data_IF_858718906670
#
_entry.id   IF_858718906670
#
_cell.length_a   1.000
_cell.length_b   1.000
_cell.length_c   1.000
_cell.angle_alpha   90.00
_cell.angle_beta   90.00
_cell.angle_gamma   90.00
#
_symmetry.space_group_name_H-M   'P 1'
#
loop_
_entity.id
_entity.type
_entity.pdbx_description
1 polymer ?
#
# COMPACT_ATOMS: atom_id res chain seq x y z
N UNK A 1 20.58 -16.51 2.92
CA UNK A 1 21.79 -16.20 4.29
C UNK A 1 20.46 -17.02 5.35
N UNK A 2 20.39 -18.52 5.83
CA UNK A 2 19.78 -18.84 7.03
C UNK A 2 20.45 -19.27 7.96
N UNK A 3 19.60 -18.90 9.38
CA UNK A 3 20.38 -19.66 10.26
C UNK A 3 19.44 -20.25 11.49
N UNK A 4 20.41 -20.91 11.94
CA UNK A 4 19.71 -21.78 13.31
C UNK A 4 20.92 -22.01 14.29
N UNK A 5 20.48 -22.04 15.50
CA UNK A 5 21.50 -21.65 16.73
C UNK A 5 20.02 -22.61 17.91
N UNK A 6 21.48 -23.52 19.22
CA UNK A 6 20.28 -23.90 19.86
C UNK A 6 19.95 -22.82 20.90
N UNK A 7 18.74 -22.82 21.72
CA UNK A 7 18.51 -21.72 22.82
C UNK A 7 19.46 -21.67 23.53
N UNK A 8 20.45 -22.26 24.23
CA UNK A 8 20.81 -22.52 25.01
C UNK A 8 22.74 -21.64 24.39
N UNK A 9 22.86 -21.18 22.95
CA UNK A 9 24.02 -20.75 22.26
C UNK A 9 23.64 -19.26 22.63
N UNK A 10 24.91 -18.40 23.09
CA UNK A 10 25.47 -17.29 23.32
C UNK A 10 25.05 -16.50 22.08
N UNK A 11 24.96 -17.12 20.78
CA UNK A 11 24.83 -16.59 19.44
C UNK A 11 23.53 -16.70 19.39
N UNK A 12 22.19 -17.35 19.64
CA UNK A 12 20.81 -17.33 20.12
C UNK A 12 20.81 -16.11 21.05
N UNK A 13 21.06 -16.43 21.80
CA UNK A 13 20.68 -14.72 22.78
C UNK A 13 20.70 -13.66 22.31
N UNK A 14 22.18 -13.06 21.56
CA UNK A 14 22.66 -12.17 20.95
C UNK A 14 21.55 -11.97 19.27
N UNK A 15 21.20 -13.11 18.71
CA UNK A 15 20.35 -13.08 17.71
C UNK A 15 18.83 -12.71 18.01
N UNK A 16 18.40 -13.38 19.07
CA UNK A 16 17.22 -13.22 19.79
C UNK A 16 17.22 -11.08 20.05
N UNK A 17 18.29 -11.09 21.03
CA UNK A 17 18.09 -10.08 21.59
C UNK A 17 17.92 -8.52 19.93
N UNK A 18 18.63 -8.42 18.94
CA UNK A 18 18.65 -8.20 17.57
C UNK A 18 17.22 -7.90 16.94
N UNK A 19 16.86 -9.36 17.07
CA UNK A 19 14.98 -9.96 16.67
C UNK A 19 14.47 -9.14 17.36
N UNK A 20 14.53 -9.06 18.74
CA UNK A 20 13.59 -8.60 19.47
C UNK A 20 13.47 -6.89 19.23
N UNK A 21 14.68 -6.18 19.45
CA UNK A 21 14.80 -4.87 18.82
C UNK A 21 14.56 -4.40 17.73
N UNK A 22 14.21 -5.34 16.56
CA UNK A 22 13.85 -5.04 15.05
C UNK A 22 11.98 -5.23 15.13
N UNK A 23 11.34 -6.34 15.98
CA UNK A 23 10.09 -6.53 16.50
C UNK A 23 9.67 -5.46 16.95
N UNK A 24 9.96 -4.50 17.78
CA UNK A 24 9.77 -3.69 18.73
C UNK A 24 9.83 -2.48 17.93
N UNK A 25 10.90 -2.15 17.35
CA UNK A 25 10.72 -1.18 16.08
C UNK A 25 9.46 -1.09 14.89
N UNK A 26 9.29 -2.25 14.08
CA UNK A 26 8.43 -2.77 13.63
C UNK A 26 6.62 -2.46 14.61
N UNK A 27 6.74 -2.78 15.95
CA UNK A 27 5.72 -2.56 16.58
C UNK A 27 4.91 -1.30 16.55
N UNK A 28 6.29 -0.41 16.94
CA UNK A 28 5.67 1.11 17.27
C UNK A 28 5.70 1.59 15.97
N UNK A 29 6.11 1.46 14.81
CA UNK A 29 5.73 1.49 13.62
C UNK A 29 4.64 1.24 13.30
N UNK A 30 4.14 0.11 13.40
CA UNK A 30 2.84 -0.46 13.10
C UNK A 30 1.75 0.45 14.04
N UNK A 31 1.93 0.71 15.18
CA UNK A 31 0.94 1.10 16.19
C UNK A 31 0.92 2.22 15.66
N UNK A 32 1.73 2.94 15.39
CA UNK A 32 1.65 4.97 15.56
C UNK A 32 0.91 4.86 13.69
N UNK A 33 1.27 4.38 12.70
CA UNK A 33 0.08 3.67 11.48
C UNK A 33 -0.99 3.35 11.67
N UNK A 34 -1.28 2.54 12.61
CA UNK A 34 -2.62 2.61 12.83
C UNK A 34 -3.30 3.50 13.49
N UNK A 35 -2.79 4.38 14.71
CA UNK A 35 -3.34 5.16 15.03
C UNK A 35 -3.54 6.69 13.52
N UNK A 36 -2.63 6.76 13.45
CA UNK A 36 -2.94 7.58 11.88
C UNK A 36 -4.16 7.08 10.76
N UNK A 37 -3.87 5.69 10.13
CA UNK A 37 -5.53 5.34 9.92
C UNK A 37 -6.35 5.67 10.65
N UNK A 38 -7.02 5.82 11.77
CA UNK A 38 -7.94 5.61 12.45
C UNK A 38 -8.31 7.34 12.09
N UNK A 39 -7.27 8.03 11.92
CA UNK A 39 -7.33 9.77 12.48
C UNK A 39 -8.01 10.15 11.26
N UNK A 40 -7.56 9.41 10.07
CA UNK A 40 -7.68 9.28 8.40
C UNK A 40 -9.35 9.21 8.60
N UNK A 41 -9.59 8.26 9.08
CA UNK A 41 -10.84 7.28 9.05
C UNK A 41 -11.83 8.95 9.40
N UNK A 42 -11.70 9.48 9.88
CA UNK A 42 -12.37 11.25 11.28
C UNK A 42 -12.18 11.78 10.54
N UNK A 43 -10.95 12.09 9.42
CA UNK A 43 -11.00 13.27 8.55
C UNK A 43 -11.94 13.10 7.04
N UNK A 44 -11.64 11.78 6.67
CA UNK A 44 -13.09 11.56 5.81
C UNK A 44 -14.04 11.73 5.88
N UNK A 45 -14.43 11.53 7.32
CA UNK A 45 -15.97 11.82 7.57
C UNK A 45 -16.51 13.12 7.58
N UNK A 46 -15.40 13.58 8.56
CA UNK A 46 -15.55 15.07 9.05
C UNK A 46 -15.75 15.89 7.35
N UNK A 47 -14.32 15.62 6.13
CA UNK A 47 -14.84 15.93 4.64
C UNK A 47 -16.27 16.06 4.26
N UNK A 48 -16.94 14.16 4.11
CA UNK A 48 -18.17 14.26 3.96
C UNK A 48 -19.21 14.76 4.50
N UNK A 49 -19.49 15.22 6.13
CA UNK A 49 -20.35 16.18 6.52
C UNK A 49 -20.10 17.79 5.97
N UNK A 50 -19.13 18.26 5.73
CA UNK A 50 -18.27 19.27 5.12
C UNK A 50 -19.04 19.43 3.66
N UNK A 51 -19.11 18.58 3.09
CA UNK A 51 -19.51 18.48 1.74
C UNK A 51 -21.07 18.34 1.50
N UNK A 52 -21.89 17.53 2.67
CA UNK A 52 -23.34 17.59 2.87
C UNK A 52 -24.04 18.82 3.16
N UNK A 53 -22.91 19.80 4.36
CA UNK A 53 -23.37 20.71 4.33
C UNK A 53 -23.19 21.62 3.17
N UNK A 54 -22.38 21.94 2.86
CA UNK A 54 -21.82 22.59 1.33
C UNK A 54 -22.53 22.77 0.42
N UNK A 55 -23.76 21.42 0.43
CA UNK A 55 -24.55 21.24 -0.71
C UNK A 55 -25.95 21.95 -0.45
N UNK A 56 -26.49 21.83 1.03
CA UNK A 56 -26.99 23.01 1.44
C UNK A 56 -26.75 24.36 1.01
N UNK A 57 -26.29 24.60 1.01
CA UNK A 57 -25.69 25.86 0.84
C UNK A 57 -25.75 26.52 -0.43
N UNK A 58 -25.03 25.41 -1.65
CA UNK A 58 -24.72 25.53 -2.55
C UNK A 58 -26.53 25.76 -3.32
N UNK A 59 -27.44 24.90 -2.52
CA UNK A 59 -28.70 24.85 -3.03
C UNK A 59 -29.37 25.53 -2.93
N UNK A 60 -29.01 25.78 -2.20
CA UNK A 60 -30.47 27.33 -1.53
C UNK A 60 -29.84 28.74 -2.48
N UNK A 61 -28.72 29.11 -2.52
CA UNK A 61 -28.06 29.86 -3.83
C UNK A 61 -28.58 29.52 -4.98
N UNK A 62 -29.13 28.44 -5.33
CA UNK A 62 -29.66 28.02 -6.70
C UNK A 62 -30.99 28.08 -6.68
N UNK A 63 -31.22 28.91 -5.52
CA UNK A 63 -32.98 29.02 -5.50
C UNK A 63 -33.72 27.80 -4.88
N UNK A 64 -32.97 27.24 -5.12
CA UNK A 64 -33.77 25.64 -3.74
C UNK A 64 -34.48 25.75 -2.32
N UNK A 65 -36.00 25.80 -2.22
CA UNK A 65 -36.65 26.43 -1.51
C UNK A 65 -36.32 25.32 -0.18
N UNK A 66 -37.01 24.13 -0.36
CA UNK A 66 -36.56 23.24 1.08
C UNK A 66 -34.70 23.56 1.39
N UNK A 67 -33.89 23.85 0.80
CA UNK A 67 -32.02 24.42 1.07
C UNK A 67 -32.51 25.26 2.05
N UNK A 68 -33.02 26.22 1.75
CA UNK A 68 -33.20 27.66 2.30
C UNK A 68 -33.75 27.21 3.74
N UNK A 69 -35.21 26.62 3.31
CA UNK A 69 -35.86 25.92 5.12
C UNK A 69 -35.25 25.43 6.03
N UNK A 70 -34.34 24.46 5.35
CA UNK A 70 -33.25 23.61 5.84
C UNK A 70 -32.18 24.95 6.83
N UNK A 71 -31.84 25.21 6.19
CA UNK A 71 -30.85 26.29 7.12
C UNK A 71 -31.22 27.28 7.54
N UNK A 72 -32.23 27.99 7.07
CA UNK A 72 -32.97 28.70 8.38
C UNK A 72 -33.40 28.24 9.71
N UNK A 73 -33.49 26.63 9.52
CA UNK A 73 -33.97 25.55 10.43
C UNK A 73 -33.19 25.32 11.67
N UNK A 74 -31.07 25.30 10.73
CA UNK A 74 -29.62 25.00 11.21
C UNK A 74 -29.82 26.60 12.22
N UNK A 75 -29.76 27.85 11.43
CA UNK A 75 -29.33 29.05 12.20
C UNK A 75 -30.35 29.05 13.78
N UNK A 76 -31.87 28.80 13.44
CA UNK A 76 -32.96 28.87 14.49
C UNK A 76 -31.98 28.19 15.69
N UNK A 77 -31.66 26.66 15.51
CA UNK A 77 -31.62 26.52 16.63
C UNK A 77 -30.03 26.45 16.75
N UNK A 78 -29.13 26.47 16.33
CA UNK A 78 -27.88 27.06 16.19
C UNK A 78 -27.03 28.63 17.11
N UNK A 79 -27.48 29.44 16.52
CA UNK A 79 -27.71 30.76 16.84
C UNK A 79 -28.60 31.44 17.77
N UNK A 80 -29.99 30.58 17.25
CA UNK A 80 -31.25 31.56 18.36
C UNK A 80 -31.29 30.65 19.76
N UNK A 81 -30.95 29.78 19.58
CA UNK A 81 -31.26 28.71 20.94
C UNK A 81 -32.39 28.01 20.80
N UNK A 82 -32.83 27.94 19.28
CA UNK A 82 -34.29 27.36 19.47
C UNK A 82 -35.53 27.72 19.94
N UNK A 83 -36.13 27.16 20.56
CA UNK A 83 -37.18 27.69 21.44
C UNK A 83 -37.48 27.77 22.97
N UNK A 84 -36.31 27.70 23.72
CA UNK A 84 -35.82 28.14 25.20
C UNK A 84 -35.77 29.59 24.95
N UNK A 85 -35.27 30.37 24.10
CA UNK A 85 -34.61 31.73 24.22
C UNK A 85 -36.12 32.40 23.85
N UNK A 86 -36.19 33.38 24.84
CA UNK A 86 -37.61 34.74 24.49
C UNK A 86 -37.47 35.11 23.31
N UNK A 87 -36.27 35.17 22.78
CA UNK A 87 -35.56 36.30 21.76
C UNK A 87 -35.35 35.50 20.19
N UNK A 88 -35.86 34.64 20.24
CA UNK A 88 -35.72 33.73 19.26
C UNK A 88 -37.33 33.98 18.48
N UNK A 89 -37.04 33.48 17.02
CA UNK A 89 -38.11 33.11 16.32
C UNK A 89 -39.22 32.49 16.78
N UNK A 90 -39.50 31.42 17.64
CA UNK A 90 -39.83 30.31 17.89
C UNK A 90 -40.51 30.58 19.27
N UNK A 91 -39.51 31.58 20.35
CA UNK A 91 -39.91 31.84 21.36
C UNK A 91 -40.99 33.26 21.33
N UNK A 92 -40.37 34.04 20.54
CA UNK A 92 -41.36 35.20 20.22
C UNK A 92 -42.54 34.77 19.56
N UNK A 93 -43.05 33.82 19.18
CA UNK A 93 -44.00 33.46 18.54
C UNK A 93 -45.39 32.89 19.60
N UNK A 94 -44.85 33.11 20.98
CA UNK A 94 -46.31 32.61 22.40
C UNK A 94 -45.67 34.00 22.54
N UNK A 95 -46.04 35.47 22.29
CA UNK A 95 -46.24 36.37 22.33
C UNK A 95 -47.36 36.72 21.89
N UNK A 96 -48.75 37.51 22.11
CA UNK A 96 -49.57 38.29 21.81
C UNK A 96 -49.44 39.12 20.20
N UNK A 97 -49.12 38.79 19.23
CA UNK A 97 -48.49 39.95 18.42
C UNK A 97 -47.66 39.26 17.14
N UNK A 98 -46.76 37.88 17.22
CA UNK A 98 -45.64 37.66 16.15
C UNK A 98 -45.74 36.01 16.40
N UNK A 99 -47.40 35.62 16.44
CA UNK A 99 -47.88 34.30 16.39
C UNK A 99 -47.27 33.47 14.09
N UNK A 100 -47.60 34.88 13.48
CA UNK A 100 -46.91 34.16 12.12
C UNK A 100 -45.46 34.57 12.02
N UNK A 101 -44.48 35.37 13.01
CA UNK A 101 -43.54 35.42 12.61
C UNK A 101 -42.71 34.03 12.18
N UNK A 102 -42.96 32.34 12.76
CA UNK A 102 -41.98 31.46 11.75
C UNK A 102 -42.21 31.46 10.45
N UNK A 103 -43.51 31.12 10.33
CA UNK A 103 -44.46 31.04 8.73
C UNK A 103 -44.07 32.07 8.13
N UNK A 104 -43.73 33.73 8.03
CA UNK A 104 -43.03 34.72 7.16
C UNK A 104 -41.45 34.39 7.20
N UNK A 105 -40.87 33.88 8.56
CA UNK A 105 -39.67 33.46 8.24
C UNK A 105 -39.34 32.81 7.04
N UNK A 106 -40.49 31.45 7.65
CA UNK A 106 -39.68 30.37 6.50
C UNK A 106 -40.04 30.89 4.98
N UNK A 107 -41.31 31.21 5.09
CA UNK A 107 -41.64 31.67 3.68
C UNK A 107 -40.87 32.26 2.43
N UNK A 108 -40.07 33.13 3.45
CA UNK A 108 -38.89 34.40 2.81
C UNK A 108 -38.07 33.46 1.64
N UNK A 109 -38.07 33.92 0.78
CA UNK A 109 -37.14 33.49 -0.56
C UNK A 109 -35.80 33.46 -0.35
N UNK A 110 -34.67 33.01 -0.75
CA UNK A 110 -33.61 33.10 -0.77
C UNK A 110 -33.17 34.63 -0.87
N UNK A 111 -32.78 35.51 -0.13
CA UNK A 111 -32.43 36.81 -0.46
C UNK A 111 -31.10 37.38 -0.12
N UNK A 112 -30.83 38.48 -0.51
CA UNK A 112 -29.56 39.19 -0.21
C UNK A 112 -30.01 40.19 1.02
N UNK A 113 -28.58 40.31 1.94
CA UNK A 113 -29.11 41.36 3.14
C UNK A 113 -29.58 42.74 2.41
N UNK A 114 -29.00 43.30 1.40
CA UNK A 114 -30.15 44.65 0.83
C UNK A 114 -31.22 44.45 0.18
N UNK A 115 -31.71 43.22 -0.11
CA UNK A 115 -33.02 42.95 -0.79
C UNK A 115 -34.04 42.72 0.22
N UNK A 116 -33.65 42.38 1.56
CA UNK A 116 -34.79 42.12 2.86
C UNK A 116 -35.69 43.51 3.14
N UNK A 117 -34.92 44.82 3.02
CA UNK A 117 -35.84 45.42 3.76
C UNK A 117 -36.93 45.78 2.38
N UNK A 118 -36.61 45.88 1.49
CA UNK A 118 -37.67 46.09 0.04
C UNK A 118 -38.54 44.52 0.16
N UNK A 119 -38.07 43.74 0.23
CA UNK A 119 -39.27 42.47 0.67
C UNK A 119 -40.34 42.96 1.90
N UNK A 120 -39.56 43.24 3.02
CA UNK A 120 -40.47 42.86 4.13
C UNK A 120 -41.64 44.36 4.18
N UNK A 121 -41.27 45.15 3.35
CA UNK A 121 -41.93 46.88 3.26
C UNK A 121 -43.23 46.35 2.37
N UNK A 122 -43.19 45.71 1.49
CA UNK A 122 -44.73 44.77 0.52
C UNK A 122 -45.31 44.15 1.00
N UNK A 123 -45.13 43.59 2.43
CA UNK A 123 -45.99 42.72 3.12
C UNK A 123 -46.79 43.85 3.93
N UNK A 124 -48.20 42.95 3.91
CA UNK A 124 -49.69 43.69 4.69
C UNK A 124 -49.25 43.57 5.62
N UNK A 125 -48.56 43.54 6.70
CA UNK A 125 -48.70 43.53 8.36
C UNK A 125 -48.52 44.59 9.05
N UNK A 126 -48.48 43.86 10.19
CA UNK A 126 -48.05 45.22 11.29
C UNK A 126 -46.61 45.93 11.49
N UNK A 127 -46.51 47.02 11.81
CA UNK A 127 -45.17 47.44 11.75
C UNK A 127 -44.51 46.86 12.36
N UNK A 128 -44.01 46.39 13.60
CA UNK A 128 -43.48 45.85 15.10
C UNK A 128 -43.20 44.45 14.34
N UNK A 129 -44.10 43.58 13.61
CA UNK A 129 -43.61 42.70 12.94
C UNK A 129 -42.86 42.30 11.72
N UNK A 130 -42.80 43.62 11.13
CA UNK A 130 -41.83 43.82 9.96
C UNK A 130 -40.41 44.12 10.58
N UNK A 131 -40.42 45.06 11.29
CA UNK A 131 -38.90 45.10 12.12
C UNK A 131 -38.56 44.01 12.85
N UNK A 132 -39.05 43.37 13.38
CA UNK A 132 -38.26 42.11 14.07
C UNK A 132 -38.15 41.26 12.65
N UNK A 133 -38.99 41.00 11.50
CA UNK A 133 -38.42 39.99 10.80
C UNK A 133 -37.52 40.48 9.63
N UNK A 134 -37.28 41.95 9.36
CA UNK A 134 -36.47 42.39 9.12
C UNK A 134 -35.07 41.91 9.83
N UNK A 135 -34.74 42.58 10.85
CA UNK A 135 -34.05 42.40 11.66
C UNK A 135 -33.59 40.61 11.40
N UNK A 136 -34.34 40.24 11.64
CA UNK A 136 -33.81 38.49 11.56
C UNK A 136 -33.67 37.88 10.27
N UNK A 137 -34.10 38.45 9.57
CA UNK A 137 -33.53 38.10 7.68
C UNK A 137 -32.58 38.91 7.37
N UNK A 138 -32.21 39.70 8.25
CA UNK A 138 -30.67 40.35 7.64
C UNK A 138 -29.89 39.54 8.32
N UNK A 139 -29.66 39.47 9.58
CA UNK A 139 -28.83 38.74 10.40
C UNK A 139 -28.70 36.91 10.25
N UNK A 140 -30.01 36.60 9.51
CA UNK A 140 -29.62 34.64 8.96
C UNK A 140 -28.53 34.99 7.50
N UNK A 141 -28.91 36.01 7.03
CA UNK A 141 -28.50 36.41 5.58
C UNK A 141 -26.72 36.93 5.55
N UNK A 142 -26.62 37.56 6.58
CA UNK A 142 -25.13 37.64 7.08
C UNK A 142 -24.71 36.76 7.76
N UNK A 143 -25.05 35.72 8.38
CA UNK A 143 -24.35 34.32 9.25
C UNK A 143 -24.52 33.21 7.54
N UNK A 144 -25.55 33.41 6.89
CA UNK A 144 -25.37 32.46 5.65
C UNK A 144 -24.36 33.10 5.07
N UNK A 145 -23.81 33.84 4.82
CA UNK A 145 -22.70 34.17 3.67
C UNK A 145 -21.52 33.35 4.62
N UNK A 146 -21.27 33.96 6.11
CA UNK A 146 -20.33 34.33 6.51
C UNK A 146 -19.66 32.40 6.71
N UNK A 147 -21.05 31.91 7.48
CA UNK A 147 -20.35 30.15 7.72
C UNK A 147 -20.08 29.77 6.28
N UNK A 148 -20.95 29.95 4.87
CA UNK A 148 -20.49 29.13 3.72
C UNK A 148 -19.38 29.72 3.38
N UNK A 149 -18.71 31.05 3.77
CA UNK A 149 -17.18 31.06 3.64
C UNK A 149 -16.45 30.52 4.50
N UNK A 150 -16.51 30.52 5.78
CA UNK A 150 -16.18 29.43 6.78
C UNK A 150 -15.91 28.19 6.51
N UNK A 151 -17.12 27.42 6.22
CA UNK A 151 -16.62 26.04 5.67
C UNK A 151 -16.51 25.76 4.36
N UNK A 152 -16.17 26.57 3.54
CA UNK A 152 -15.14 26.53 2.16
C UNK A 152 -14.23 26.16 2.46
N UNK A 153 -13.22 27.51 2.88
CA UNK A 153 -12.21 27.56 3.55
C UNK A 153 -11.53 26.21 4.53
N UNK A 154 -12.65 26.03 5.49
CA UNK A 154 -12.02 24.28 6.47
C UNK A 154 -12.64 23.15 5.50
N UNK A 155 -13.32 23.28 4.47
CA UNK A 155 -13.24 21.77 3.46
C UNK A 155 -11.59 22.01 2.84
N UNK A 156 -11.07 23.22 2.43
CA UNK A 156 -9.92 23.09 1.45
C UNK A 156 -8.92 22.90 2.62
N UNK A 157 -8.89 23.90 3.74
CA UNK A 157 -8.03 22.86 5.25
C UNK A 157 -7.92 21.33 5.20
N UNK A 158 -9.09 20.67 5.65
CA UNK A 158 -9.17 19.76 5.97
C UNK A 158 -8.64 18.52 4.96
N UNK A 159 -8.70 19.17 3.32
CA UNK A 159 -8.59 18.13 2.26
C UNK A 159 -6.92 18.04 2.18
N UNK A 160 -6.15 19.74 2.88
CA UNK A 160 -4.46 19.69 3.03
C UNK A 160 -4.29 18.86 4.10
N UNK A 161 -5.06 18.65 5.07
CA UNK A 161 -4.65 18.22 6.25
C UNK A 161 -4.69 16.51 6.27
N UNK A 162 -5.56 16.06 5.51
CA UNK A 162 -5.87 14.69 4.66
C UNK A 162 -4.56 13.98 4.26
N UNK A 163 -4.15 14.99 3.18
CA UNK A 163 -2.87 14.76 2.29
C UNK A 163 -1.72 14.46 3.10
N UNK A 164 -1.94 15.54 4.06
CA UNK A 164 -0.29 15.50 5.46
C UNK A 164 -0.24 14.16 5.96
N UNK A 165 -1.11 13.42 6.02
CA UNK A 165 -1.20 12.39 7.22
C UNK A 165 -1.33 11.18 5.97
N UNK A 166 -1.59 11.42 5.41
CA UNK A 166 -1.54 10.06 4.32
C UNK A 166 -0.11 10.21 3.81
N UNK A 167 0.67 11.04 3.31
CA UNK A 167 2.16 11.23 2.67
C UNK A 167 2.80 10.82 4.61
N UNK A 168 2.61 11.25 5.58
CA UNK A 168 3.41 10.90 6.74
C UNK A 168 3.11 9.17 6.94
N UNK A 169 1.95 8.50 6.71
CA UNK A 169 2.04 6.73 6.93
C UNK A 169 2.57 6.65 5.48
N UNK A 170 2.75 6.89 4.04
CA UNK A 170 3.73 6.49 3.32
C UNK A 170 5.19 6.68 3.85
N UNK A 171 5.08 7.26 4.32
CA UNK A 171 6.64 7.46 4.86
C UNK A 171 7.44 6.76 5.78
N UNK A 172 6.18 6.31 6.93
CA UNK A 172 6.34 5.51 7.74
C UNK A 172 6.47 3.93 7.19
N UNK A 173 5.60 3.65 6.11
CA UNK A 173 5.72 2.38 5.54
C UNK A 173 6.50 2.44 4.74
N UNK A 174 7.62 3.41 4.10
CA UNK A 174 8.82 3.19 3.45
C UNK A 174 9.49 2.99 4.55
N UNK A 175 9.47 3.35 5.74
CA UNK A 175 10.95 2.89 7.12
C UNK A 175 10.50 1.87 7.60
N UNK A 176 9.19 1.10 7.55
CA UNK A 176 8.94 -0.43 8.01
C UNK A 176 9.45 -1.72 7.27
N UNK A 177 9.47 -1.53 5.82
CA UNK A 177 9.70 -2.15 5.31
C UNK A 177 11.53 -3.05 5.18
N UNK A 178 12.65 -2.19 5.39
CA UNK A 178 13.31 -2.81 5.70
C UNK A 178 14.19 -3.70 7.29
N UNK A 179 13.19 -2.77 8.25
CA UNK A 179 12.92 -3.85 8.98
C UNK A 179 12.59 -5.07 9.16
N UNK A 180 11.06 -5.03 8.26
CA UNK A 180 10.71 -6.33 8.43
C UNK A 180 10.95 -7.24 7.49
N UNK A 181 12.38 -6.76 6.65
CA UNK A 181 13.39 -7.87 5.88
C UNK A 181 14.33 -7.91 7.25
N UNK A 182 14.89 -7.26 7.30
CA UNK A 182 15.78 -7.72 8.60
C UNK A 182 15.55 -8.55 9.75
N UNK A 183 14.23 -8.51 10.47
CA UNK A 183 13.36 -9.31 10.99
C UNK A 183 13.24 -10.52 10.73
N UNK A 184 12.80 -10.81 9.12
CA UNK A 184 12.74 -12.07 8.67
C UNK A 184 14.07 -12.72 8.34
N UNK A 185 15.17 -11.98 8.29
CA UNK A 185 16.55 -12.23 8.19
C UNK A 185 16.98 -12.87 8.98
N UNK A 186 16.61 -12.48 10.61
CA UNK A 186 17.04 -12.87 11.55
C UNK A 186 16.55 -14.02 12.29
N UNK A 187 15.32 -13.99 11.70
CA UNK A 187 13.80 -14.91 12.45
C UNK A 187 14.71 -16.33 11.70
N UNK A 188 14.74 -17.44 13.03
CA UNK A 188 15.14 -18.67 13.13
C UNK A 188 14.67 -19.38 12.23
N UNK A 189 15.24 -20.04 11.01
CA UNK A 189 14.35 -21.10 10.16
C UNK A 189 13.86 -22.87 11.31
N UNK A 190 12.36 -22.27 11.67
CA UNK A 190 12.15 -23.18 12.59
C UNK A 190 12.15 -25.25 12.31
N UNK A 191 12.26 -25.54 10.71
CA UNK A 191 12.32 -26.34 10.43
C UNK A 191 13.96 -27.10 11.07
N UNK A 192 14.68 -26.14 11.09
CA UNK A 192 16.43 -26.54 10.96
C UNK A 192 16.51 -26.20 13.11
N UNK A 193 15.77 -25.95 13.58
CA UNK A 193 15.64 -25.94 14.87
C UNK A 193 15.41 -26.82 15.55
N UNK A 194 14.29 -27.48 14.77
CA UNK A 194 14.09 -29.16 15.04
C UNK A 194 14.76 -30.33 14.59
N UNK A 195 15.48 -29.92 13.99
CA UNK A 195 16.67 -31.12 13.82
C UNK A 195 17.30 -31.84 14.52
N UNK A 196 17.44 -33.21 14.60
CA UNK A 196 18.03 -33.92 15.20
C UNK A 196 19.86 -33.28 15.38
N UNK A 197 20.10 -32.66 14.40
CA UNK A 197 21.67 -32.31 14.38
C UNK A 197 21.68 -31.16 15.91
N UNK A 198 20.53 -30.32 15.77
CA UNK A 198 20.67 -29.40 16.99
C UNK A 198 20.11 -29.49 18.03
N UNK A 199 21.11 -30.04 19.29
CA UNK A 199 20.76 -30.34 20.66
C UNK A 199 20.31 -28.95 21.17
N UNK A 200 19.22 -28.49 21.30
CA UNK A 200 18.92 -27.38 22.19
C UNK A 200 19.81 -27.38 23.45
N UNK A 201 20.50 -27.96 24.24
CA UNK A 201 21.28 -28.15 25.44
C UNK A 201 22.40 -27.75 25.47
N UNK A 202 23.21 -27.67 24.01
CA UNK A 202 24.64 -27.34 23.78
C UNK A 202 24.34 -26.25 22.89
N UNK A 203 25.85 -25.74 22.98
CA UNK A 203 26.40 -24.19 22.18
C UNK A 203 26.42 -24.50 20.66
N UNK A 204 25.44 -24.70 19.78
CA UNK A 204 25.33 -25.14 18.64
C UNK A 204 24.69 -24.27 17.47
N UNK A 205 25.42 -23.93 16.15
CA UNK A 205 24.77 -22.84 15.08
C UNK A 205 24.99 -24.12 13.51
N UNK A 206 23.72 -23.60 12.97
CA UNK A 206 23.56 -24.15 11.92
C UNK A 206 23.66 -22.87 10.59
N UNK A 207 24.77 -22.85 9.79
CA UNK A 207 24.79 -21.66 9.19
C UNK A 207 24.75 -22.24 7.91
N UNK A 208 23.82 -21.39 6.97
CA UNK A 208 23.14 -21.42 5.33
C UNK A 208 23.55 -20.62 4.43
N UNK A 209 24.72 -20.70 3.63
CA UNK A 209 25.99 -18.99 3.65
C UNK A 209 25.45 -19.96 1.31
N UNK A 210 24.06 -19.48 0.63
CA UNK A 210 23.72 -19.43 -0.34
C UNK A 210 24.60 -18.22 -1.27
N UNK A 211 25.22 -18.49 -2.05
CA UNK A 211 25.97 -17.72 -3.02
C UNK A 211 25.93 -18.21 -4.91
N UNK A 212 25.98 -17.27 -5.47
CA UNK A 212 25.70 -17.30 -6.60
C UNK A 212 26.67 -16.72 -7.95
N UNK A 213 27.64 -17.49 -7.84
CA UNK A 213 28.75 -16.75 -8.93
C UNK A 213 28.31 -17.11 -10.44
N UNK A 214 28.89 -15.91 -11.16
CA UNK A 214 28.18 -15.35 -12.58
C UNK A 214 29.45 -14.94 -13.72
N UNK A 215 29.59 -15.72 -14.64
CA UNK A 215 30.78 -15.43 -15.42
C UNK A 215 29.90 -15.52 -16.66
N UNK A 216 30.77 -14.62 -17.83
CA UNK A 216 30.09 -14.87 -19.21
C UNK A 216 30.50 -15.71 -19.96
N UNK A 217 29.90 -17.02 -20.31
CA UNK A 217 30.03 -17.64 -21.36
C UNK A 217 30.32 -17.49 -23.14
N UNK A 218 28.94 -16.36 -23.38
CA UNK A 218 28.51 -15.95 -24.60
C UNK A 218 28.11 -14.74 -24.58
N UNK A 219 27.39 -14.16 -25.62
CA UNK A 219 26.01 -12.99 -25.71
C UNK A 219 25.15 -13.01 -25.05
N UNK A 220 24.33 -14.49 -25.10
CA UNK A 220 23.19 -14.68 -25.01
C UNK A 220 23.28 -15.33 -23.56
N UNK A 221 24.37 -16.29 -23.46
CA UNK A 221 24.60 -17.43 -22.15
C UNK A 221 25.75 -16.62 -21.15
N UNK A 222 24.80 -16.92 -19.67
CA UNK A 222 25.96 -16.79 -18.94
C UNK A 222 26.33 -18.55 -18.17
N UNK A 223 27.45 -18.72 -17.81
CA UNK A 223 27.82 -19.85 -16.78
C UNK A 223 28.03 -19.34 -14.93
N UNK A 224 27.12 -19.77 -14.31
CA UNK A 224 26.94 -19.50 -13.35
C UNK A 224 26.83 -20.84 -12.23
N UNK A 225 27.06 -20.62 -10.78
CA UNK A 225 27.34 -21.33 -10.29
C UNK A 225 27.19 -21.18 -8.90
N UNK A 226 26.18 -22.23 -8.66
CA UNK A 226 25.22 -22.35 -7.08
C UNK A 226 25.87 -22.94 -6.16
N UNK A 227 26.71 -22.04 -5.50
CA UNK A 227 27.66 -22.89 -4.33
C UNK A 227 26.47 -22.54 -2.97
N UNK A 228 26.59 -23.75 -1.94
CA UNK A 228 25.01 -23.74 -0.85
C UNK A 228 26.49 -24.48 -0.22
N UNK A 229 27.09 -23.58 1.33
CA UNK A 229 27.37 -24.00 2.29
C UNK A 229 26.54 -24.10 3.35
N UNK A 230 26.47 -25.51 4.04
CA UNK A 230 25.76 -25.62 5.14
C UNK A 230 27.03 -26.01 6.23
N UNK A 231 27.20 -25.51 7.20
CA UNK A 231 28.05 -24.88 8.07
C UNK A 231 26.94 -25.24 9.52
N UNK A 232 27.96 -26.34 9.91
CA UNK A 232 27.54 -26.91 11.51
C UNK A 232 28.72 -26.60 12.59
N UNK A 233 28.16 -25.74 13.84
CA UNK A 233 29.50 -26.02 14.95
C UNK A 233 29.04 -27.13 15.57
N UNK A 234 30.59 -27.26 16.02
CA UNK A 234 30.38 -28.28 17.32
C UNK A 234 30.83 -27.35 18.32
N UNK A 235 30.76 -27.22 20.03
CA UNK A 235 30.85 -26.47 20.92
C UNK A 235 32.47 -27.36 21.19
N UNK A 236 33.37 -26.29 20.98
CA UNK A 236 34.52 -26.65 21.81
C UNK A 236 35.08 -25.28 22.94
N UNK A 237 34.88 -25.92 23.92
CA UNK A 237 35.29 -24.73 24.69
C UNK A 237 37.07 -24.61 24.97
N UNK A 238 37.26 -23.63 24.14
CA UNK A 238 39.10 -23.12 24.68
C UNK A 238 39.22 -22.49 25.58
N UNK A 239 39.68 -23.31 26.51
CA UNK A 239 40.11 -22.17 27.56
C UNK A 239 41.58 -21.48 27.37
N UNK A 240 41.63 -20.07 26.82
CA UNK A 240 42.62 -18.98 27.03
C UNK A 240 42.46 -17.83 28.20
N UNK A 241 43.91 -18.29 28.54
CA UNK A 241 43.86 -17.07 29.85
C UNK A 241 43.47 -15.64 29.50
N UNK A 242 42.81 -15.13 30.55
CA UNK A 242 42.55 -13.60 30.79
C UNK A 242 42.24 -12.97 29.08
N UNK A 243 41.01 -12.15 29.77
CA UNK A 243 40.54 -10.67 28.75
C UNK A 243 39.46 -10.64 28.12
N UNK A 244 39.04 -11.15 26.63
CA UNK A 244 38.70 -11.30 25.89
C UNK A 244 37.76 -11.87 25.87
N UNK A 245 35.53 -11.75 25.72
CA UNK A 245 34.74 -11.92 25.93
C UNK A 245 34.70 -13.64 25.64
N UNK A 246 34.69 -14.61 26.81
CA UNK A 246 34.07 -15.66 26.11
C UNK A 246 32.97 -16.32 25.46
N UNK A 247 33.94 -16.35 23.55
CA UNK A 247 32.81 -16.69 22.70
C UNK A 247 33.50 -18.25 22.90
N UNK A 248 32.40 -19.52 22.43
CA UNK A 248 32.63 -20.54 21.62
C UNK A 248 33.63 -20.27 20.58
N UNK A 249 34.41 -21.15 20.32
CA UNK A 249 34.94 -21.19 18.80
C UNK A 249 34.16 -22.51 18.19
N UNK A 250 33.51 -21.10 17.22
CA UNK A 250 33.09 -22.14 16.02
C UNK A 250 33.85 -22.95 15.04
N UNK A 251 33.90 -24.31 15.52
CA UNK A 251 34.83 -24.99 14.87
C UNK A 251 33.69 -26.53 14.46
N UNK A 252 33.48 -26.57 13.43
CA UNK A 252 32.52 -27.70 12.57
C UNK A 252 32.70 -28.10 11.25
N UNK A 253 31.43 -28.93 10.95
CA UNK A 253 31.76 -29.95 9.65
C UNK A 253 30.72 -28.62 8.65
N UNK A 254 31.75 -28.42 7.61
CA UNK A 254 31.25 -27.67 6.57
C UNK A 254 30.68 -29.49 5.48
N UNK A 255 29.59 -28.56 4.91
CA UNK A 255 29.07 -29.36 3.88
C UNK A 255 28.56 -28.52 2.72
N UNK A 256 29.79 -28.44 1.66
CA UNK A 256 29.52 -27.87 0.37
C UNK A 256 28.81 -28.39 -0.74
N UNK A 257 27.90 -27.81 -1.50
CA UNK A 257 27.06 -28.57 -2.32
C UNK A 257 27.12 -27.31 -3.67
N UNK A 258 28.07 -27.93 -4.75
CA UNK A 258 28.33 -26.67 -5.76
C UNK A 258 27.59 -27.53 -7.28
N UNK A 259 26.19 -26.81 -7.67
CA UNK A 259 25.52 -27.12 -8.58
C UNK A 259 26.07 -25.71 -9.76
N UNK A 260 26.08 -26.07 -11.31
CA UNK A 260 26.29 -25.41 -12.53
C UNK A 260 25.15 -25.52 -13.09
N UNK A 261 25.24 -24.52 -13.85
CA UNK A 261 23.51 -23.84 -14.39
C UNK A 261 24.46 -23.11 -15.49
N UNK A 262 23.83 -23.10 -16.89
CA UNK A 262 24.13 -22.25 -18.15
C UNK A 262 22.70 -21.53 -17.96
N UNK A 263 22.49 -19.96 -17.83
CA UNK A 263 21.41 -19.74 -17.41
C UNK A 263 21.54 -18.45 -18.56
N UNK A 264 20.04 -17.89 -18.94
CA UNK A 264 19.76 -16.84 -19.95
C UNK A 264 20.08 -15.36 -18.82
N UNK A 265 20.07 -14.16 -19.17
CA UNK A 265 20.46 -12.95 -17.86
C UNK A 265 18.77 -12.97 -17.87
N UNK A 266 17.83 -13.19 -18.29
CA UNK A 266 16.41 -13.26 -17.88
C UNK A 266 16.15 -14.21 -16.94
N UNK A 267 16.50 -15.45 -16.99
CA UNK A 267 16.24 -16.71 -16.07
C UNK A 267 16.64 -16.37 -14.59
N UNK A 268 18.05 -15.24 -14.88
CA UNK A 268 18.88 -14.80 -13.64
C UNK A 268 17.81 -13.64 -12.99
N UNK A 269 17.07 -13.00 -13.56
CA UNK A 269 16.44 -11.48 -13.32
C UNK A 269 14.92 -12.52 -12.45
N UNK A 270 14.65 -13.44 -13.21
CA UNK A 270 13.19 -14.54 -13.21
C UNK A 270 13.51 -15.08 -11.49
N UNK A 271 14.93 -15.78 -11.42
CA UNK A 271 15.33 -16.81 -10.33
C UNK A 271 15.46 -15.48 -9.19
N UNK A 272 16.14 -14.09 -9.25
CA UNK A 272 16.20 -13.26 -8.19
C UNK A 272 14.69 -12.57 -7.56
N UNK A 273 14.18 -12.02 -8.48
CA UNK A 273 12.52 -11.50 -8.47
C UNK A 273 11.84 -12.81 -7.84
N UNK A 274 12.18 -14.61 -8.25
CA UNK A 274 11.40 -15.51 -7.07
C UNK A 274 11.76 -15.69 -5.89
N UNK A 275 13.13 -15.16 -5.50
CA UNK A 275 13.46 -15.26 -4.11
C UNK A 275 13.39 -14.01 -3.16
N UNK A 276 13.20 -13.01 -4.08
CA UNK A 276 12.88 -12.05 -3.57
C UNK A 276 10.98 -12.30 -3.35
N UNK A 277 10.24 -12.71 -4.04
CA UNK A 277 8.88 -12.66 -3.75
C UNK A 277 8.73 -13.64 -2.91
N UNK A 278 9.36 -14.61 -2.66
CA UNK A 278 9.41 -15.42 -1.56
C UNK A 278 9.43 -14.92 -0.29
N UNK A 279 10.41 -13.95 -0.07
CA UNK A 279 10.69 -12.90 0.99
C UNK A 279 9.51 -11.96 1.47
N UNK A 280 8.89 -11.60 0.25
CA UNK A 280 7.81 -10.49 0.48
C UNK A 280 6.54 -11.51 0.34
N UNK A 281 6.35 -12.48 -0.10
CA UNK A 281 4.63 -12.95 0.32
C UNK A 281 4.78 -13.46 1.87
N UNK A 282 5.55 -13.50 2.79
CA UNK A 282 5.03 -13.25 3.96
C UNK A 282 5.47 -11.94 4.23
N UNK A 283 5.73 -10.98 3.70
CA UNK A 283 5.42 -9.74 4.10
C UNK A 283 4.12 -9.12 4.16
N UNK A 284 3.43 -9.42 3.09
CA UNK A 284 2.29 -9.78 2.56
C UNK A 284 1.42 -10.02 3.67
N UNK A 285 1.54 -10.66 4.26
CA UNK A 285 0.74 -10.76 5.50
C UNK A 285 0.70 -9.86 6.72
N UNK A 286 1.72 -9.52 7.15
CA UNK A 286 1.14 -7.61 7.72
C UNK A 286 0.45 -6.43 6.69
N UNK A 287 1.04 -6.60 5.31
CA UNK A 287 0.58 -5.21 4.87
C UNK A 287 -0.92 -5.62 4.26
N UNK A 288 -1.46 -6.53 4.13
CA UNK A 288 -3.11 -6.99 4.02
C UNK A 288 -3.89 -6.69 5.42
N UNK A 289 -3.25 -6.53 6.73
CA UNK A 289 -4.26 -5.53 7.29
C UNK A 289 -4.44 -4.33 6.88
N UNK A 290 -3.72 -3.75 6.98
CA UNK A 290 -3.11 -1.88 6.96
C UNK A 290 -4.00 -2.02 5.13
N UNK A 291 -3.41 -2.35 4.59
CA UNK A 291 -4.15 -2.77 2.75
C UNK A 291 -5.83 -2.81 3.08
N UNK A 292 -6.04 -3.80 3.70
CA UNK A 292 -7.82 -3.91 4.03
C UNK A 292 -8.14 -2.63 4.31
N UNK A 293 -7.48 -1.72 5.36
CA UNK A 293 -8.39 -0.58 6.27
C UNK A 293 -8.03 0.51 5.36
N UNK A 294 -7.01 0.29 4.10
CA UNK A 294 -6.78 1.38 2.53
C UNK A 294 -7.92 1.05 1.74
N UNK A 295 -8.30 -0.27 1.51
CA UNK A 295 -9.13 -0.60 0.93
C UNK A 295 -10.57 -0.23 0.90
N UNK A 296 -10.79 -0.67 2.09
CA UNK A 296 -12.20 0.00 2.38
C UNK A 296 -12.51 1.85 2.49
N UNK A 297 -11.41 2.42 2.72
CA UNK A 297 -11.12 3.53 2.56
C UNK A 297 -10.92 4.26 0.69
N UNK A 298 -11.40 3.11 0.26
CA UNK A 298 -10.12 3.43 -1.37
C UNK A 298 -11.06 4.57 -2.09
N UNK A 299 -11.96 4.43 -2.25
CA UNK A 299 -12.93 5.44 -3.46
C UNK A 299 -12.83 7.06 -2.98
N UNK A 300 -13.91 6.80 -1.71
CA UNK A 300 -13.71 8.39 -1.17
C UNK A 300 -12.53 8.95 -0.96
N UNK A 301 -11.22 8.40 -0.35
CA UNK A 301 -9.42 8.77 0.10
C UNK A 301 -8.90 8.97 -1.34
N UNK A 302 -9.47 7.91 -2.26
CA UNK A 302 -8.51 8.45 -3.64
C UNK A 302 -9.37 9.91 -4.18
N UNK A 303 -10.62 9.98 -4.13
CA UNK A 303 -11.58 11.00 -4.80
C UNK A 303 -11.08 12.79 -3.90
N UNK A 304 -10.50 12.32 -2.50
CA UNK A 304 -10.23 13.76 -1.37
C UNK A 304 -8.33 14.39 -2.16
N UNK A 305 -8.27 12.98 -2.22
CA UNK A 305 -6.59 13.02 -2.37
C UNK A 305 -6.74 13.98 -3.53
N UNK A 306 -7.35 13.29 -4.67
CA UNK A 306 -7.51 14.03 -6.08
C UNK A 306 -7.47 15.27 -6.63
N UNK A 307 -8.32 15.76 -5.43
CA UNK A 307 -8.93 17.13 -5.25
C UNK A 307 -7.58 18.04 -4.74
N UNK A 308 -6.66 17.02 -3.72
CA UNK A 308 -5.84 17.87 -2.75
C UNK A 308 -4.53 17.86 -4.16
N UNK A 309 -5.21 17.48 -5.27
CA UNK A 309 -3.31 17.96 -6.73
C UNK A 309 -2.56 16.76 -6.46
N UNK A 310 -3.04 15.48 -6.01
CA UNK A 310 -2.31 13.94 -6.69
C UNK A 310 -3.06 13.46 -7.57
N UNK A 311 -2.35 13.50 -8.65
CA UNK A 311 -2.29 12.01 -9.67
C UNK A 311 -2.65 10.58 -8.82
N UNK A 312 -3.74 10.53 -7.72
CA UNK A 312 -3.62 9.39 -7.46
C UNK A 312 -4.03 7.95 -8.19
N UNK A 313 -4.45 8.09 -9.13
CA UNK A 313 -4.55 7.16 -9.93
C UNK A 313 -3.86 5.74 -11.06
N UNK A 314 -2.46 6.48 -10.69
CA UNK A 314 -1.27 5.64 -11.64
C UNK A 314 -0.38 4.46 -10.61
N UNK A 315 -0.83 5.44 -9.03
CA UNK A 315 -0.39 4.19 -7.90
C UNK A 315 -1.15 3.39 -7.36
N UNK A 316 -2.65 3.46 -7.11
CA UNK A 316 -3.81 2.50 -7.01
C UNK A 316 -4.00 2.02 -8.01
N UNK A 317 -3.83 2.35 -9.51
CA UNK A 317 -3.89 1.11 -10.47
C UNK A 317 -2.78 0.05 -10.69
N UNK A 318 -0.99 0.49 -10.06
CA UNK A 318 -0.52 -0.53 -9.73
C UNK A 318 -0.92 -1.85 -8.67
N UNK A 319 -1.48 -1.22 -8.00
CA UNK A 319 -1.54 -1.72 -6.22
C UNK A 319 -3.15 -2.90 -6.73
N UNK A 320 -3.83 -2.32 -7.46
CA UNK A 320 -5.89 -3.22 -7.69
C UNK A 320 -4.99 -4.28 -8.82
N UNK A 321 -3.73 -4.30 -9.88
CA UNK A 321 -3.62 -5.72 -10.22
C UNK A 321 -2.81 -6.96 -9.50
N UNK A 322 -3.51 -7.22 -8.48
CA UNK A 322 -2.94 -8.19 -8.01
C UNK A 322 -4.16 -8.59 -6.80
N UNK A 323 -5.73 -9.60 -7.13
CA UNK A 323 -5.98 -10.99 -6.74
C UNK A 323 -6.22 -11.78 -8.23
N UNK A 324 -5.24 -12.29 -8.61
CA UNK A 324 -5.84 -13.70 -9.54
C UNK A 324 -6.49 -14.81 -8.68
N UNK A 325 -7.88 -14.76 -8.55
CA UNK A 325 -8.64 -15.68 -8.56
C UNK A 325 -8.72 -16.57 -9.13
N UNK A 326 -9.08 -17.96 -9.19
CA UNK A 326 -8.76 -18.77 -10.24
C UNK A 326 -10.28 -19.17 -10.77
N UNK A 327 -9.45 -18.91 -12.44
CA UNK A 327 -10.71 -18.66 -13.25
C UNK A 327 -12.02 -20.31 -13.32
N UNK A 328 -13.18 -19.93 -13.30
CA UNK A 328 -14.42 -20.80 -13.57
C UNK A 328 -15.12 -19.92 -14.39
N UNK A 329 -15.36 -19.98 -15.54
CA UNK A 329 -16.49 -19.53 -16.89
C UNK A 329 -17.57 -20.08 -16.90
N UNK A 330 -18.64 -19.63 -16.21
CA UNK A 330 -20.04 -20.00 -16.70
C UNK A 330 -20.95 -19.40 -17.33
N UNK A 331 -21.06 -18.14 -17.32
CA UNK A 331 -22.09 -16.80 -17.64
C UNK A 331 -21.66 -16.02 -19.54
N UNK A 332 -20.77 -17.24 -20.73
CA UNK A 332 -20.81 -16.36 -21.69
C UNK A 332 -21.45 -17.16 -22.86
N UNK A 333 -23.19 -17.14 -22.81
CA UNK A 333 -24.19 -17.54 -23.60
C UNK A 333 -25.07 -16.48 -23.88
N UNK A 334 -24.99 -15.27 -23.21
CA UNK A 334 -26.49 -14.31 -23.16
C UNK A 334 -25.91 -12.75 -23.82
N UNK A 335 -25.05 -12.19 -24.00
CA UNK A 335 -24.73 -11.12 -24.41
C UNK A 335 -24.20 -11.20 -25.62
N UNK A 336 -24.26 -12.37 -26.85
CA UNK A 336 -24.54 -12.31 -28.02
C UNK A 336 -24.84 -11.67 -29.12
N UNK A 337 -25.87 -10.22 -29.63
CA UNK A 337 -26.30 -9.63 -30.50
C UNK A 337 -26.91 -8.52 -30.11
N UNK A 338 -25.21 -7.70 -29.83
CA UNK A 338 -25.09 -6.20 -30.03
C UNK A 338 -24.04 -5.71 -30.16
N UNK A 339 -23.36 -5.87 -31.67
CA UNK A 339 -22.72 -4.58 -32.20
C UNK A 339 -22.36 -5.14 -33.48
N UNK A 340 -22.94 -4.54 -34.60
CA UNK A 340 -22.43 -4.29 -36.28
C UNK A 340 -21.40 -3.64 -36.50
N UNK A 341 -20.32 -3.85 -37.43
CA UNK A 341 -18.53 -3.83 -37.85
C UNK A 341 -18.33 -2.74 -37.73
N UNK A 342 -16.92 -2.24 -37.33
CA UNK A 342 -16.22 -0.73 -37.41
C UNK A 342 -14.94 -1.84 -38.19
N UNK A 343 -14.48 -1.12 -39.64
CA UNK A 343 -13.60 -1.94 -39.94
C UNK A 343 -11.93 -1.76 -39.34
N UNK A 344 -11.60 -2.70 -38.40
CA UNK A 344 -9.79 -2.60 -37.88
C UNK A 344 -9.17 -3.59 -38.76
N UNK A 345 -8.41 -3.19 -39.49
CA UNK A 345 -6.92 -3.84 -40.06
C UNK A 345 -6.50 -4.83 -38.72
N UNK A 346 -6.79 -5.81 -39.85
CA UNK A 346 -6.63 -7.33 -38.71
C UNK A 346 -4.90 -7.25 -38.73
N UNK A 347 -4.37 -6.90 -37.64
CA UNK A 347 -3.20 -6.78 -36.81
C UNK A 347 -3.23 -8.39 -36.16
N UNK A 348 -2.82 -8.72 -36.74
CA UNK A 348 -2.12 -10.25 -36.65
C UNK A 348 -1.81 -10.85 -35.28
N UNK A 349 -2.57 -11.05 -34.17
CA UNK A 349 -2.76 -11.09 -32.93
C UNK A 349 -2.59 -12.74 -33.16
N UNK A 350 -0.96 -12.55 -32.22
CA UNK A 350 -1.02 -14.37 -31.49
C UNK A 350 -0.95 -14.21 -29.63
N UNK A 351 -1.67 -15.59 -29.18
CA UNK A 351 -1.75 -15.39 -27.98
C UNK A 351 0.02 -16.03 -27.25
N UNK A 352 0.58 -15.28 -26.23
CA UNK A 352 1.36 -15.86 -25.70
C UNK A 352 1.69 -17.69 -24.70
N UNK A 353 2.33 -18.25 -25.13
CA UNK A 353 2.20 -19.53 -24.51
C UNK A 353 1.87 -19.84 -22.85
N UNK A 354 2.51 -19.11 -22.29
CA UNK A 354 3.29 -18.49 -20.90
C UNK A 354 1.80 -17.80 -19.97
N UNK A 355 1.33 -16.59 -20.68
CA UNK A 355 0.39 -15.81 -20.30
C UNK A 355 -0.80 -15.66 -20.59
N UNK A 356 -0.86 -16.55 -21.58
CA UNK A 356 -2.54 -16.01 -22.65
C UNK A 356 -2.76 -14.68 -22.99
N UNK A 357 -1.75 -13.53 -23.19
CA UNK A 357 -1.98 -12.03 -23.48
C UNK A 357 -1.70 -11.81 -24.81
N UNK A 358 -2.74 -11.60 -25.22
CA UNK A 358 -2.68 -11.14 -26.82
C UNK A 358 -1.21 -10.16 -27.43
N UNK A 359 -0.16 -10.86 -28.20
CA UNK A 359 1.06 -10.40 -28.89
C UNK A 359 0.75 -10.18 -30.10
N UNK A 360 1.42 -9.26 -30.92
CA UNK A 360 1.67 -8.86 -32.21
C UNK A 360 2.44 -9.63 -32.45
N UNK A 361 2.55 -10.65 -33.88
CA UNK A 361 3.25 -11.35 -34.04
C UNK A 361 4.70 -11.10 -34.79
N UNK A 362 4.75 -10.08 -34.51
CA UNK A 362 6.23 -9.20 -34.73
C UNK A 362 7.00 -8.74 -33.62
N UNK A 363 6.26 -8.99 -32.30
CA UNK A 363 6.83 -8.82 -31.02
C UNK A 363 7.95 -9.78 -30.80
N UNK A 364 9.27 -9.71 -30.58
CA UNK A 364 10.48 -10.81 -29.99
C UNK A 364 9.72 -11.18 -28.59
N UNK A 365 8.91 -10.88 -27.80
CA UNK A 365 8.81 -11.18 -26.47
C UNK A 365 7.86 -10.42 -25.98
N UNK A 366 7.15 -11.44 -25.26
CA UNK A 366 5.70 -11.07 -25.01
C UNK A 366 5.81 -9.84 -23.84
N UNK A 367 5.46 -8.71 -24.05
CA UNK A 367 5.79 -7.22 -23.26
C UNK A 367 4.80 -7.77 -21.58
N UNK A 368 4.40 -8.87 -21.15
CA UNK A 368 4.28 -9.09 -19.89
C UNK A 368 5.05 -10.01 -19.31
N UNK A 369 5.21 -11.48 -19.87
CA UNK A 369 6.29 -11.89 -18.82
C UNK A 369 7.37 -12.25 -19.85
N UNK A 370 7.80 -11.42 -21.04
CA UNK A 370 9.01 -11.71 -21.18
C UNK A 370 9.17 -13.25 -22.17
N UNK A 371 8.46 -13.83 -22.49
CA UNK A 371 8.75 -15.26 -23.07
C UNK A 371 8.90 -14.85 -24.63
N UNK A 372 9.59 -15.16 -25.36
CA UNK A 372 10.28 -15.28 -26.61
C UNK A 372 9.66 -15.55 -27.67
N UNK A 373 8.30 -15.30 -28.31
CA UNK A 373 7.36 -15.46 -28.95
C UNK A 373 8.25 -15.91 -30.34
N UNK A 374 9.45 -15.96 -30.85
CA UNK A 374 10.06 -16.39 -32.03
C UNK A 374 10.72 -17.58 -31.30
N UNK A 375 10.60 -18.83 -32.40
CA UNK A 375 11.26 -20.06 -32.13
C UNK A 375 12.88 -19.05 -33.17
N UNK A 376 14.19 -19.71 -32.35
CA UNK A 376 15.04 -19.06 -32.91
C UNK A 376 15.32 -19.28 -34.52
N UNK A 377 16.09 -19.06 -35.39
CA UNK A 377 16.14 -19.47 -36.82
C UNK A 377 17.32 -20.81 -36.41
N UNK A 378 17.40 -21.68 -37.21
CA UNK A 378 17.99 -22.73 -37.22
C UNK A 378 19.71 -22.29 -36.91
N UNK A 379 20.36 -21.31 -37.83
CA UNK A 379 21.74 -20.78 -36.99
C UNK A 379 21.66 -19.97 -35.21
N UNK A 380 20.47 -19.57 -35.26
CA UNK A 380 21.08 -18.62 -33.72
C UNK A 380 20.61 -20.00 -32.66
N UNK A 381 19.93 -21.01 -33.07
CA UNK A 381 19.57 -22.35 -32.10
C UNK A 381 21.00 -23.24 -32.26
N UNK A 382 21.35 -23.00 -33.16
CA UNK A 382 23.10 -23.77 -32.98
C UNK A 382 23.46 -22.45 -32.48
N UNK A 383 23.96 -21.43 -32.58
CA UNK A 383 24.95 -20.79 -31.36
C UNK A 383 24.51 -20.75 -30.11
N UNK A 384 23.18 -20.83 -30.06
CA UNK A 384 22.36 -20.97 -28.74
C UNK A 384 23.39 -22.20 -28.08
N UNK A 385 23.03 -23.44 -28.58
CA UNK A 385 23.56 -24.54 -27.98
C UNK A 385 25.49 -24.87 -28.48
N UNK A 386 25.96 -24.15 -28.93
CA UNK A 386 26.80 -24.12 -28.75
C UNK A 386 27.49 -22.75 -27.55
N UNK A 387 26.76 -21.92 -27.43
CA UNK A 387 26.88 -20.96 -26.19
C UNK A 387 26.50 -21.86 -25.15
N UNK A 388 25.57 -22.74 -24.88
CA UNK A 388 25.22 -23.55 -24.12
C UNK A 388 26.54 -24.54 -23.72
N UNK A 389 27.06 -25.74 -24.41
CA UNK A 389 27.89 -26.23 -24.46
C UNK A 389 29.51 -25.64 -23.54
N UNK A 390 29.59 -24.05 -24.43
CA UNK A 390 30.53 -23.48 -23.97
C UNK A 390 30.82 -23.41 -22.51
N UNK A 391 29.37 -22.95 -21.85
CA UNK A 391 28.92 -22.63 -21.01
C UNK A 391 28.98 -23.77 -19.71
N UNK A 392 28.31 -25.18 -20.11
CA UNK A 392 28.71 -26.05 -19.21
C UNK A 392 30.24 -26.46 -19.28
N UNK A 393 30.76 -26.53 -20.11
CA UNK A 393 32.70 -26.53 -20.20
C UNK A 393 32.75 -25.74 -19.16
N UNK A 394 32.63 -24.53 -19.27
CA UNK A 394 33.37 -23.32 -18.39
C UNK A 394 32.93 -23.76 -16.57
N UNK A 395 31.81 -23.88 -16.65
CA UNK A 395 31.12 -24.40 -15.49
C UNK A 395 31.40 -25.25 -14.78
N UNK A 396 31.74 -26.59 -15.24
CA UNK A 396 32.26 -27.86 -14.97
C UNK A 396 34.44 -27.84 -14.83
N UNK A 397 35.12 -26.93 -15.64
CA UNK A 397 35.73 -26.26 -15.15
C UNK A 397 36.31 -25.85 -14.06
N UNK A 398 35.73 -24.98 -13.62
CA UNK A 398 35.38 -24.07 -12.28
C UNK A 398 34.91 -24.67 -11.30
N UNK A 399 34.14 -25.26 -10.87
CA UNK A 399 33.39 -25.72 -10.49
C UNK A 399 34.63 -27.14 -9.76
N UNK A 400 35.56 -27.47 -10.28
CA UNK A 400 36.50 -28.64 -10.09
C UNK A 400 37.95 -27.81 -9.86
N UNK A 401 38.13 -26.99 -10.02
CA UNK A 401 39.50 -25.71 -9.70
C UNK A 401 38.66 -25.14 -8.69
N UNK A 402 37.23 -24.65 -7.90
CA UNK A 402 36.89 -24.15 -6.85
C UNK A 402 37.10 -25.31 -5.89
N UNK A 403 36.76 -26.66 -6.16
CA UNK A 403 36.89 -27.95 -5.31
C UNK A 403 38.35 -28.28 -5.04
N UNK A 404 39.36 -27.95 -6.33
CA UNK A 404 40.24 -28.21 -5.67
C UNK A 404 41.30 -27.36 -4.56
N UNK A 405 40.72 -26.14 -5.09
CA UNK A 405 41.32 -24.99 -4.06
C UNK A 405 41.04 -24.91 -2.59
N UNK A 406 39.31 -25.35 -2.69
CA UNK A 406 38.85 -25.63 -0.84
C UNK A 406 39.59 -26.98 -0.64
N UNK A 407 39.68 -27.97 -1.15
CA UNK A 407 40.71 -29.06 -0.72
C UNK A 407 42.18 -28.67 0.04
N UNK A 408 42.93 -27.91 -0.82
CA UNK A 408 44.16 -27.39 -0.68
C UNK A 408 43.89 -26.48 0.74
N UNK A 409 42.98 -25.57 0.80
CA UNK A 409 42.88 -24.60 1.70
C UNK A 409 42.63 -25.47 2.87
N UNK A 410 41.87 -26.77 3.53
CA UNK A 410 41.56 -27.26 4.69
C UNK A 410 42.35 -28.29 4.74
N UNK A 411 44.01 -28.29 3.81
CA UNK A 411 45.24 -29.68 4.15
C UNK A 411 44.29 -30.65 3.66
N UNK A 412 42.99 -31.05 2.81
CA UNK A 412 42.92 -32.05 2.38
C UNK A 412 43.97 -32.44 1.14
N UNK A 413 44.59 -32.07 0.62
CA UNK A 413 45.48 -32.04 -0.69
C UNK A 413 46.21 -33.02 -1.20
N UNK A 414 45.97 -34.09 -1.77
CA UNK A 414 46.49 -35.16 -2.41
C UNK A 414 46.97 -36.22 -1.59
#
# INVERSE_FOLDING_TARGET
>A
DLFAASERSAFFGVSEQRLGLQQDKVSQFLATIGKMVKELFQLVREIRILDERLTLYNASYRGDIPAEISLKGYWIDLVEGGAKTPSSVYGMARELGFITLPDLFFDAPPLQPDHVRNYVERLQFNKKLKEVLARKLVTFCVWKKHTHDELKNRRVFTVKYLRQHYDIIKMYMSWVKPYLRNVRRLQMDQKRMDSEHLIGAFEGSMVEIEVLAKRKAGEHKQAIIHLHFLFRTRPELKFQQEGYQRGPLHMGRTQMTLRGYCWDPDDLRRYRKFKEREDFALLASIDASVEAAYTALGEELERYLQQAGEDVSKDFAKQKQTPQKPHFNLLEPFLAPFKSPVPKEKKDLAMCPTCFKSVTKHDMFCKKCGFKLRKPSSEEAYKLKKEEEKGTKIVTSEIYTLYKRFKAAYGLAY
#
